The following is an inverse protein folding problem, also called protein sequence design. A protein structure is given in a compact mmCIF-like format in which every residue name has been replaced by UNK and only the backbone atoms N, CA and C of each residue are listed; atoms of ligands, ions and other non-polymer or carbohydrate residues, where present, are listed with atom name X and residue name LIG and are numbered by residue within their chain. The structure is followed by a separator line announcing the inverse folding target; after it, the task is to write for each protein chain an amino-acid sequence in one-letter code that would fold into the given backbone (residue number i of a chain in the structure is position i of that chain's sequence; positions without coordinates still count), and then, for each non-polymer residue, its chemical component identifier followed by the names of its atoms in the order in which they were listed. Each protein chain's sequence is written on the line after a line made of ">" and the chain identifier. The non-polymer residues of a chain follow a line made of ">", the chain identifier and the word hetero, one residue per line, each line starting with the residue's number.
data_IF_090688225030
#
_entry.id   IF_090688225030
#
_cell.length_a   1.000
_cell.length_b   1.000
_cell.length_c   1.000
_cell.angle_alpha   90.00
_cell.angle_beta   90.00
_cell.angle_gamma   90.00
#
_symmetry.space_group_name_H-M   'P 1'
#
loop_
_entity.id
_entity.type
_entity.pdbx_description
1 polymer ?
#
# COMPACT_ATOMS: atom_id res chain seq x y z
N UNK A 1 23.54 -6.34 0.40
CA UNK A 1 22.08 -5.42 0.46
C UNK A 1 22.55 -4.34 1.51
N UNK A 2 21.88 -3.26 1.02
CA UNK A 2 21.81 -2.08 2.08
C UNK A 2 20.05 -1.91 2.01
N UNK A 3 19.86 -1.46 3.30
CA UNK A 3 18.57 -1.46 3.75
C UNK A 3 18.31 -0.11 3.95
N UNK A 4 17.44 1.07 3.52
CA UNK A 4 16.67 1.74 4.16
C UNK A 4 15.23 1.72 4.34
N UNK A 5 15.05 2.55 5.55
CA UNK A 5 13.81 2.86 6.35
C UNK A 5 13.26 4.19 5.81
N UNK A 6 12.29 4.75 5.39
CA UNK A 6 12.09 6.22 5.18
C UNK A 6 10.50 5.95 4.02
N UNK A 7 10.12 7.52 4.15
CA UNK A 7 8.61 7.27 3.25
C UNK A 7 8.89 7.46 1.91
N UNK A 8 9.92 7.51 1.13
CA UNK A 8 9.93 7.53 -0.18
C UNK A 8 11.40 6.38 -0.20
N UNK A 9 11.38 5.25 -1.54
CA UNK A 9 10.02 5.22 -2.00
C UNK A 9 8.67 5.15 -1.74
N UNK A 10 7.58 5.07 -2.42
CA UNK A 10 6.31 4.65 -1.41
C UNK A 10 5.39 3.58 -2.61
N UNK A 11 4.54 2.98 -2.57
CA UNK A 11 3.24 2.52 -3.13
C UNK A 11 2.01 2.91 -3.02
N UNK A 12 1.58 3.03 -4.76
CA UNK A 12 0.70 3.80 -4.55
C UNK A 12 -0.19 2.28 -5.29
N UNK A 13 -2.28 2.48 -4.77
CA UNK A 13 -2.87 1.66 -5.27
C UNK A 13 -4.05 2.20 -5.28
N UNK A 14 -4.93 2.06 -6.31
CA UNK A 14 -6.51 2.44 -6.35
C UNK A 14 -7.23 1.78 -4.82
N UNK A 15 -8.29 2.41 -4.72
CA UNK A 15 -9.38 1.51 -3.94
C UNK A 15 -10.00 0.14 -4.32
N UNK A 16 -9.61 -0.44 -5.35
CA UNK A 16 -10.54 -1.14 -6.22
C UNK A 16 -9.27 -2.21 -6.30
N UNK A 17 -8.22 -1.60 -6.43
CA UNK A 17 -6.99 -2.52 -6.14
C UNK A 17 -6.99 -3.42 -4.64
N UNK A 18 -6.90 -2.49 -4.24
CA UNK A 18 -7.19 -2.73 -2.70
C UNK A 18 -8.73 -3.78 -1.87
N UNK A 19 -9.40 -3.42 -2.58
CA UNK A 19 -10.77 -4.30 -2.54
C UNK A 19 -11.08 -5.71 -2.93
N UNK A 20 -9.86 -5.69 -3.74
CA UNK A 20 -9.59 -7.08 -4.72
C UNK A 20 -8.41 -7.79 -4.05
N UNK A 21 -7.73 -7.61 -3.40
CA UNK A 21 -6.64 -7.94 -2.82
C UNK A 21 -7.66 -8.80 -1.22
N UNK A 22 -7.89 -7.48 -0.96
CA UNK A 22 -8.82 -7.74 0.41
C UNK A 22 -10.20 -9.02 0.11
N UNK A 23 -10.83 -8.94 -0.98
CA UNK A 23 -11.87 -10.19 -1.73
C UNK A 23 -11.10 -11.81 -1.88
N UNK A 24 -9.86 -11.47 -2.22
CA UNK A 24 -8.84 -12.75 -2.09
C UNK A 24 -8.33 -12.96 -1.00
N UNK A 25 -7.72 -12.09 0.45
CA UNK A 25 -7.27 -12.45 1.24
C UNK A 25 -8.57 -13.19 1.60
N UNK A 26 -9.75 -12.41 1.61
CA UNK A 26 -11.00 -13.28 2.57
C UNK A 26 -11.13 -14.34 2.34
N UNK A 27 -11.65 -14.65 0.82
CA UNK A 27 -11.42 -15.73 0.11
C UNK A 27 -11.05 -17.10 0.40
N UNK A 28 -9.89 -16.73 0.42
CA UNK A 28 -9.29 -17.20 0.74
C UNK A 28 -8.69 -17.78 1.86
N UNK A 29 -9.14 -17.21 2.85
CA UNK A 29 -9.48 -17.83 4.55
C UNK A 29 -7.97 -17.72 5.00
N UNK A 30 -7.80 -18.75 5.87
CA UNK A 30 -6.64 -18.81 6.74
C UNK A 30 -5.29 -19.38 5.99
N UNK A 31 -5.88 -19.29 4.67
CA UNK A 31 -4.52 -20.29 3.49
C UNK A 31 -3.29 -18.58 3.56
N UNK A 32 -2.61 -19.33 3.27
CA UNK A 32 -1.39 -18.50 2.53
C UNK A 32 -1.12 -18.58 1.48
N UNK A 33 -1.59 -17.44 0.58
CA UNK A 33 -1.56 -17.32 -0.52
C UNK A 33 -0.13 -16.73 -1.45
N UNK A 34 -0.01 -16.51 -2.43
CA UNK A 34 0.70 -15.69 -3.36
C UNK A 34 -0.33 -15.06 -4.14
N UNK A 35 -0.31 -13.70 -4.47
CA UNK A 35 -1.16 -13.07 -5.77
C UNK A 35 0.07 -11.95 -6.25
N UNK A 36 0.29 -12.13 -7.66
CA UNK A 36 1.11 -11.69 -8.43
C UNK A 36 0.46 -9.83 -8.24
N UNK A 37 1.65 -9.11 -8.61
CA UNK A 37 1.14 -7.48 -8.52
C UNK A 37 1.73 -7.09 -10.01
N UNK A 38 0.86 -6.53 -10.95
CA UNK A 38 1.67 -5.58 -12.10
C UNK A 38 1.26 -4.44 -11.36
N UNK A 39 2.75 -4.16 -11.52
CA UNK A 39 2.92 -2.47 -10.76
C UNK A 39 4.44 -1.75 -11.94
N UNK A 40 3.84 -0.43 -12.03
CA UNK A 40 4.14 0.83 -12.86
C UNK A 40 5.02 1.82 -12.00
N UNK A 41 6.70 1.57 -12.09
CA UNK A 41 7.20 3.21 -11.79
C UNK A 41 6.27 4.40 -11.92
N UNK A 42 6.19 5.10 -11.31
CA UNK A 42 5.72 6.68 -11.63
C UNK A 42 6.66 7.64 -10.95
N UNK A 43 7.60 8.01 -11.27
CA UNK A 43 8.13 9.32 -10.59
C UNK A 43 9.32 8.10 -9.53
N UNK A 44 9.08 8.61 -8.37
CA UNK A 44 9.61 7.82 -6.79
C UNK A 44 7.99 6.53 -6.29
N UNK A 45 7.10 7.18 -6.89
CA UNK A 45 6.44 6.22 -6.55
C UNK A 45 5.83 5.01 -7.66
N UNK A 46 5.80 3.80 -6.76
CA UNK A 46 5.15 2.43 -7.68
C UNK A 46 3.37 2.12 -7.42
N UNK A 47 2.99 1.76 -8.39
CA UNK A 47 2.00 1.41 -8.96
C UNK A 47 1.34 0.29 -9.35
N UNK A 48 0.41 -0.43 -7.83
CA UNK A 48 -0.43 -1.60 -8.40
C UNK A 48 -1.45 -0.93 -9.17
N UNK A 49 -1.31 -1.56 -10.41
CA UNK A 49 -2.29 -1.70 -11.25
C UNK A 49 -3.26 -2.73 -11.16
N UNK A 50 -2.94 -4.08 -10.91
CA UNK A 50 -3.94 -5.33 -11.27
C UNK A 50 -3.29 -6.13 -10.31
N UNK A 51 -3.80 -6.78 -10.03
CA UNK A 51 -4.15 -8.46 -9.13
C UNK A 51 -3.96 -9.61 -9.83
N UNK A 52 -2.87 -10.89 -9.50
CA UNK A 52 -3.51 -11.91 -10.27
C UNK A 52 -3.18 -13.27 -9.07
N UNK A 53 -4.06 -13.95 -9.19
CA UNK A 53 -4.19 -15.53 -8.40
C UNK A 53 -3.43 -16.23 -9.65
N UNK A 54 -1.90 -16.40 -9.16
CA UNK A 54 -1.49 -17.79 -10.10
C UNK A 54 -2.21 -18.99 -9.69
N UNK A 55 -2.10 -19.95 -10.33
CA UNK A 55 -2.20 -21.44 -9.71
C UNK A 55 -1.50 -22.11 -8.81
N UNK A 56 -2.17 -22.16 -7.87
CA UNK A 56 -0.90 -22.36 -6.69
C UNK A 56 -1.90 -23.60 -5.78
N UNK A 57 -1.18 -24.15 -4.88
CA UNK A 57 -1.33 -25.74 -3.86
C UNK A 57 -1.17 -24.46 -2.21
N UNK A 58 -2.15 -24.40 -1.77
CA UNK A 58 -1.96 -23.51 -0.70
C UNK A 58 -2.22 -24.43 0.83
N UNK A 59 -1.71 -24.17 1.84
CA UNK A 59 -2.68 -24.40 3.20
C UNK A 59 -2.67 -23.18 4.26
N UNK A 60 -2.40 -23.71 5.88
CA UNK A 60 -2.21 -21.92 6.47
C UNK A 60 -0.82 -21.88 6.64
N UNK A 61 0.05 -22.55 6.19
CA UNK A 61 1.96 -22.34 6.31
C UNK A 61 2.65 -22.44 5.52
N UNK A 62 1.90 -22.77 4.08
CA UNK A 62 2.37 -22.76 2.82
C UNK A 62 1.90 -22.42 1.59
N UNK A 63 2.55 -22.30 0.64
CA UNK A 63 2.34 -21.84 -0.79
C UNK A 63 2.89 -22.66 -1.68
N UNK A 64 2.75 -23.33 -2.67
CA UNK A 64 3.28 -23.78 -3.74
C UNK A 64 2.79 -23.68 -5.14
N UNK A 65 3.72 -22.59 -5.49
CA UNK A 65 3.04 -21.92 -7.22
C UNK A 65 3.26 -22.78 -8.15
N UNK A 66 2.74 -23.15 -8.90
CA UNK A 66 2.98 -23.94 -10.30
C UNK A 66 4.16 -23.39 -11.09
N UNK A 67 5.28 -23.97 -11.60
CA UNK A 67 6.18 -23.61 -12.04
C UNK A 67 6.15 -22.84 -13.44
N UNK A 68 4.62 -22.93 -14.04
CA UNK A 68 4.41 -22.38 -15.38
C UNK A 68 3.92 -20.69 -14.89
N UNK A 69 3.50 -20.34 -13.93
CA UNK A 69 2.85 -19.20 -13.09
C UNK A 69 3.98 -18.72 -12.96
N UNK A 70 5.26 -19.23 -12.11
CA UNK A 70 6.13 -18.65 -11.51
C UNK A 70 7.06 -17.66 -13.06
N UNK A 71 7.08 -18.56 -14.00
CA UNK A 71 7.50 -17.93 -15.45
C UNK A 71 7.30 -16.22 -15.99
N UNK A 72 6.08 -16.06 -14.78
CA UNK A 72 5.03 -14.45 -15.24
C UNK A 72 5.85 -13.87 -14.38
N UNK A 73 6.48 -14.02 -13.49
CA UNK A 73 7.28 -13.00 -12.37
C UNK A 73 8.38 -12.56 -12.81
N UNK A 74 8.62 -11.23 -12.66
CA UNK A 74 9.60 -10.59 -13.60
C UNK A 74 9.58 -10.02 -14.74
N UNK A 75 8.74 -10.91 -15.36
CA UNK A 75 8.19 -10.58 -16.92
C UNK A 75 6.95 -9.91 -17.26
N UNK A 76 5.62 -10.00 -16.58
CA UNK A 76 5.12 -9.62 -16.53
C UNK A 76 3.96 -8.98 -15.02
N UNK A 77 4.80 -9.68 -14.02
CA UNK A 77 4.41 -8.99 -12.97
C UNK A 77 5.99 -9.00 -11.75
N UNK A 78 5.69 -7.79 -11.40
CA UNK A 78 7.44 -7.22 -10.82
C UNK A 78 6.80 -7.31 -9.04
N UNK A 79 5.81 -7.39 -8.89
CA UNK A 79 5.67 -8.02 -7.70
C UNK A 79 4.82 -8.93 -7.00
N UNK A 80 5.13 -9.38 -5.56
CA UNK A 80 4.77 -10.39 -5.15
C UNK A 80 4.20 -10.46 -3.90
N UNK A 81 2.67 -10.63 -3.97
CA UNK A 81 1.86 -10.16 -2.42
C UNK A 81 1.59 -11.35 -1.47
N UNK A 82 2.00 -11.82 -0.79
CA UNK A 82 1.48 -13.18 0.58
C UNK A 82 0.57 -12.59 1.16
N UNK A 83 -0.42 -13.16 0.93
CA UNK A 83 -1.49 -12.86 2.23
C UNK A 83 -1.67 -14.14 3.42
N UNK A 84 -2.05 -14.03 4.83
CA UNK A 84 -1.72 -14.88 6.01
C UNK A 84 -2.58 -14.18 6.80
N UNK A 85 -2.50 -14.85 7.82
CA UNK A 85 -3.30 -14.32 9.38
C UNK A 85 -2.78 -13.32 10.26
N UNK A 86 -2.68 -12.90 10.85
CA UNK A 86 -2.54 -12.37 12.19
C UNK A 86 -2.25 -10.45 11.70
N UNK A 87 -2.04 -9.65 12.25
CA UNK A 87 -1.65 -8.28 12.09
C UNK A 87 -0.76 -7.86 11.21
N UNK A 88 0.19 -8.67 11.52
CA UNK A 88 1.80 -8.53 10.70
C UNK A 88 2.37 -9.77 10.40
N UNK A 89 2.91 -9.98 9.11
CA UNK A 89 3.34 -10.84 8.35
C UNK A 89 4.69 -10.61 7.67
N UNK A 90 5.75 -11.04 8.69
CA UNK A 90 7.08 -10.37 7.86
C UNK A 90 7.45 -11.85 7.02
N UNK A 91 8.32 -11.44 5.97
CA UNK A 91 8.93 -12.62 4.86
C UNK A 91 9.89 -13.54 5.52
N UNK A 92 9.78 -14.90 5.01
CA UNK A 92 10.70 -15.94 5.61
C UNK A 92 11.96 -15.83 5.36
N UNK A 93 12.90 -16.90 5.20
CA UNK A 93 13.71 -17.24 3.93
C UNK A 93 13.46 -17.96 3.55
N UNK A 94 12.44 -18.91 3.18
CA UNK A 94 12.24 -19.01 1.97
C UNK A 94 11.15 -17.81 0.65
N UNK A 95 10.83 -16.72 1.50
CA UNK A 95 9.86 -16.19 0.71
C UNK A 95 10.89 -15.00 -0.12
N UNK A 96 12.10 -14.78 0.64
CA UNK A 96 13.33 -14.12 0.11
C UNK A 96 14.06 -15.18 -0.73
N UNK A 97 14.58 -16.35 -0.33
CA UNK A 97 14.57 -17.13 -1.61
C UNK A 97 13.36 -17.41 -3.00
N UNK A 98 12.27 -17.53 -2.57
CA UNK A 98 11.58 -17.10 -4.00
C UNK A 98 11.57 -15.96 -4.78
N UNK A 99 11.76 -15.01 -3.76
CA UNK A 99 12.34 -13.52 -4.20
C UNK A 99 12.86 -13.16 -5.12
N UNK A 100 14.31 -13.84 -4.98
CA UNK A 100 15.47 -13.70 -4.98
C UNK A 100 15.68 -14.35 -6.48
N UNK A 101 15.36 -15.64 -6.97
CA UNK A 101 15.07 -16.53 -8.03
C UNK A 101 13.86 -15.80 -8.92
N UNK A 102 12.73 -15.76 -8.46
CA UNK A 102 11.86 -15.06 -9.47
C UNK A 102 12.37 -13.68 -9.81
N UNK A 103 12.96 -13.25 -9.11
CA UNK A 103 12.75 -11.40 -9.78
C UNK A 103 14.43 -11.40 -10.34
N UNK A 104 15.09 -12.33 -10.60
CA UNK A 104 16.60 -12.30 -11.08
C UNK A 104 17.04 -11.55 -12.36
N UNK A 105 17.36 -10.35 -12.11
CA UNK A 105 17.73 -9.67 -13.46
C UNK A 105 16.58 -8.75 -13.13
N UNK A 106 15.58 -8.59 -12.87
CA UNK A 106 14.75 -7.67 -12.71
C UNK A 106 14.95 -6.44 -11.85
N UNK A 107 15.12 -5.01 -12.11
CA UNK A 107 15.71 -3.71 -12.06
C UNK A 107 15.42 -3.28 -10.01
N UNK A 108 13.74 -3.22 -10.53
CA UNK A 108 12.74 -3.08 -8.96
C UNK A 108 11.44 -3.86 -9.47
N UNK A 109 11.43 -4.25 -8.16
CA UNK A 109 10.56 -5.02 -8.06
C UNK A 109 9.96 -4.83 -6.06
N UNK A 110 8.59 -5.45 -6.10
CA UNK A 110 8.21 -5.50 -4.53
C UNK A 110 7.40 -6.49 -3.87
N UNK A 111 7.87 -6.51 -2.83
CA UNK A 111 7.47 -7.36 -1.72
C UNK A 111 6.55 -7.31 -0.57
N UNK A 112 5.15 -7.84 -0.81
CA UNK A 112 4.01 -7.00 -0.12
C UNK A 112 3.81 -8.43 0.91
N UNK A 113 3.17 -8.06 1.95
CA UNK A 113 1.96 -8.95 3.05
C UNK A 113 0.51 -8.17 2.86
N UNK A 114 -0.25 -9.23 3.04
CA UNK A 114 -1.29 -8.35 2.88
C UNK A 114 -2.34 -9.73 3.98
N UNK A 115 -2.71 -8.64 5.41
CA UNK A 115 -3.57 -9.88 6.27
C UNK A 115 -4.80 -9.86 5.93
N UNK A 116 -5.79 -11.01 6.85
CA UNK A 116 -6.90 -11.08 6.79
C UNK A 116 -7.91 -9.98 6.98
N UNK A 117 -7.12 -9.16 8.10
CA UNK A 117 -7.56 -7.64 8.94
C UNK A 117 -7.62 -6.74 7.61
N UNK A 118 -6.60 -6.96 6.84
CA UNK A 118 -6.95 -5.81 5.45
C UNK A 118 -5.53 -4.37 6.07
N UNK A 119 -4.47 -4.90 6.90
CA UNK A 119 -3.42 -4.56 7.05
C UNK A 119 -2.08 -5.04 6.14
N UNK A 120 -1.73 -4.15 5.73
CA UNK A 120 -0.53 -3.85 4.50
C UNK A 120 1.18 -3.95 5.37
N UNK A 121 2.50 -4.41 4.78
CA UNK A 121 3.13 -3.92 4.92
C UNK A 121 4.36 -4.46 3.39
N UNK A 122 5.07 -3.63 3.18
CA UNK A 122 5.78 -4.06 1.90
C UNK A 122 7.41 -3.31 2.01
N UNK A 123 8.04 -3.80 1.10
CA UNK A 123 9.71 -3.69 1.22
C UNK A 123 9.66 -3.41 -0.67
N UNK A 124 10.39 -2.37 -1.13
CA UNK A 124 10.95 -1.97 -2.60
C UNK A 124 12.43 -2.65 -2.72
N UNK A 125 12.41 -3.30 -3.52
CA UNK A 125 13.53 -3.93 -3.92
C UNK A 125 14.12 -2.68 -5.34
N UNK A 126 15.29 -2.08 -5.53
CA UNK A 126 15.86 -1.43 -6.53
C UNK A 126 17.04 -1.76 -6.56
N UNK A 127 17.74 -2.43 -7.66
CA UNK A 127 19.28 -3.04 -7.61
C UNK A 127 19.51 -4.29 -6.65
N UNK A 128 20.90 -3.09 -5.45
CA UNK A 128 20.98 -4.16 -4.51
C UNK A 128 20.46 -3.11 -3.60
N UNK A 129 19.58 -2.27 -3.61
CA UNK A 129 18.83 -1.45 -2.26
C UNK A 129 17.48 -2.32 -2.35
N UNK A 130 17.51 -2.38 -0.98
CA UNK A 130 16.20 -2.66 -0.34
C UNK A 130 15.49 -1.46 0.65
N UNK A 131 14.55 -0.96 0.13
CA UNK A 131 13.83 -0.31 1.29
C UNK A 131 12.64 -0.73 2.18
N UNK A 132 12.88 -0.85 3.31
CA UNK A 132 11.97 -1.68 4.37
C UNK A 132 10.82 -1.03 4.90
N UNK A 133 9.54 -1.38 4.79
CA UNK A 133 8.45 -0.81 5.71
C UNK A 133 8.17 0.45 4.42
N UNK A 134 7.65 0.36 3.25
CA UNK A 134 7.39 1.53 2.75
C UNK A 134 6.35 1.78 3.21
N UNK A 135 5.69 3.06 3.07
CA UNK A 135 4.55 3.79 2.90
C UNK A 135 3.88 2.90 1.90
N UNK A 136 2.86 2.94 2.30
CA UNK A 136 1.36 2.20 1.00
C UNK A 136 0.54 3.14 1.49
N UNK A 137 0.05 3.77 -0.30
CA UNK A 137 -1.53 4.86 -0.06
C UNK A 137 -2.46 3.64 -1.04
N UNK A 138 -3.41 3.63 -0.42
CA UNK A 138 -4.77 3.60 -0.99
C UNK A 138 -5.07 4.66 -1.04
N UNK A 139 -5.11 4.96 -2.68
CA UNK A 139 -6.14 6.39 -3.30
C UNK A 139 -7.35 5.73 -3.46
N UNK A 140 -8.63 6.81 -2.85
CA UNK A 140 -9.97 6.63 -3.06
C UNK A 140 -10.09 6.96 -4.45
N UNK A 141 -10.99 6.27 -4.89
CA UNK A 141 -11.77 6.61 -6.90
C UNK A 141 -12.97 7.55 -6.20
N UNK A 142 -13.46 8.73 -6.76
CA UNK A 142 -14.26 9.45 -6.77
C UNK A 142 -14.64 9.76 -8.21
N UNK A 143 -16.01 9.73 -8.58
CA UNK A 143 -16.03 10.73 -9.74
C UNK A 143 -15.72 11.66 -10.01
N UNK A 144 -15.63 12.63 -10.84
CA UNK A 144 -15.02 13.60 -10.90
C UNK A 144 -16.70 14.43 -10.71
N UNK A 145 -17.71 14.18 -10.94
CA UNK A 145 -18.83 14.65 -10.53
C UNK A 145 -18.95 14.99 -8.71
N UNK A 146 -18.43 14.48 -8.17
CA UNK A 146 -18.54 14.20 -6.55
C UNK A 146 -17.37 14.70 -6.73
N UNK A 147 -15.81 14.77 -7.11
CA UNK A 147 -15.20 15.94 -6.15
C UNK A 147 -15.30 16.80 -6.84
N UNK A 148 -15.75 17.65 -7.74
CA UNK A 148 -16.69 18.85 -8.08
C UNK A 148 -17.14 19.44 -7.00
N UNK A 149 -18.42 18.94 -7.07
CA UNK A 149 -19.19 18.82 -5.76
C UNK A 149 -18.60 19.28 -5.11
N UNK A 150 -17.86 18.31 -4.09
CA UNK A 150 -17.01 18.24 -2.80
C UNK A 150 -16.16 19.52 -2.84
N UNK A 151 -15.81 19.45 -3.88
CA UNK A 151 -14.91 20.94 -3.50
C UNK A 151 -15.72 21.85 -3.34
N UNK A 152 -16.55 22.24 -4.28
CA UNK A 152 -17.62 23.75 -4.09
C UNK A 152 -18.25 23.81 -2.76
N UNK A 153 -18.45 22.33 -2.19
CA UNK A 153 -18.92 22.37 -1.07
C UNK A 153 -17.95 23.07 -0.19
N UNK A 154 -16.86 22.54 0.24
CA UNK A 154 -15.62 23.05 0.78
C UNK A 154 -15.05 24.58 0.77
N UNK A 155 -14.86 25.03 -0.41
CA UNK A 155 -14.75 26.19 -1.07
C UNK A 155 -15.86 27.38 -0.41
N UNK A 156 -17.40 26.36 -0.46
CA UNK A 156 -18.01 27.31 0.42
C UNK A 156 -18.05 27.58 1.90
N UNK A 157 -17.56 26.57 2.53
CA UNK A 157 -16.99 26.54 3.95
C UNK A 157 -15.69 27.00 4.91
N UNK A 158 -14.71 26.04 3.42
CA UNK A 158 -13.17 26.73 4.30
C UNK A 158 -12.79 28.20 3.74
N UNK A 159 -12.42 29.22 4.11
CA UNK A 159 -12.15 30.52 3.66
C UNK A 159 -10.64 29.94 3.95
N UNK A 160 -9.42 30.88 2.62
CA UNK A 160 -8.17 30.21 2.80
C UNK A 160 -7.98 30.85 4.26
N UNK A 161 -7.22 30.40 4.75
CA UNK A 161 -6.46 30.84 5.84
C UNK A 161 -5.50 31.58 5.53
N UNK A 162 -5.43 33.10 5.76
CA UNK A 162 -4.13 33.77 6.46
C UNK A 162 -3.85 33.96 7.69
N UNK A 163 -2.14 34.33 7.52
CA UNK A 163 -1.87 34.80 9.00
C UNK A 163 -2.33 36.04 9.59
N UNK A 164 -2.89 37.24 8.81
CA UNK A 164 -3.74 37.94 9.10
C UNK A 164 -5.33 38.01 9.77
N UNK A 165 -5.67 37.18 9.43
CA UNK A 165 -7.47 36.07 9.77
C UNK A 165 -6.63 35.24 10.63
N UNK A 166 -5.94 34.53 11.29
CA UNK A 166 -5.67 33.92 12.55
C UNK A 166 -6.03 34.26 13.95
N UNK A 167 -5.40 35.59 13.67
CA UNK A 167 -5.39 36.37 15.35
C UNK A 167 -7.12 36.61 15.45
N UNK A 168 -7.52 37.52 14.09
CA UNK A 168 -9.43 37.56 14.25
C UNK A 168 -10.08 36.29 14.90
N UNK A 169 -9.55 35.08 13.96
CA UNK A 169 -10.53 33.67 14.32
C UNK A 169 -10.05 33.33 15.76
N UNK A 170 -9.03 33.83 16.35
CA UNK A 170 -9.05 33.78 17.98
C UNK A 170 -9.65 34.39 18.69
N UNK A 171 -10.07 35.54 18.33
CA UNK A 171 -10.73 36.69 19.07
C UNK A 171 -12.31 36.21 18.86
N UNK A 172 -12.43 35.83 18.10
CA UNK A 172 -14.21 34.99 17.96
C UNK A 172 -14.07 33.92 18.37
N UNK A 173 -13.44 33.14 19.24
CA UNK A 173 -13.92 31.96 19.46
C UNK A 173 -13.78 31.22 18.81
N UNK A 174 -13.16 31.05 17.47
CA UNK A 174 -12.81 30.36 16.69
C UNK A 174 -11.57 28.98 16.83
N UNK A 175 -11.56 28.15 16.89
CA UNK A 175 -9.82 26.66 16.71
C UNK A 175 -9.68 27.12 15.78
N UNK A 176 -7.73 27.19 16.11
CA UNK A 176 -6.86 26.76 15.37
C UNK A 176 -6.68 25.77 14.99
N UNK A 177 -7.16 24.98 14.22
CA UNK A 177 -7.13 23.44 14.07
C UNK A 177 -6.09 22.65 13.42
N UNK A 178 -4.93 23.16 13.00
CA UNK A 178 -3.82 22.12 12.85
C UNK A 178 -2.98 21.85 14.19
N UNK A 179 -1.97 22.36 14.32
CA UNK A 179 -1.59 22.02 15.75
C UNK A 179 -1.99 21.46 16.87
N UNK A 180 -3.09 21.99 17.33
CA UNK A 180 -3.85 21.85 18.49
C UNK A 180 -4.33 20.34 18.66
N UNK A 181 -5.18 20.13 17.29
CA UNK A 181 -5.86 18.98 17.50
C UNK A 181 -4.95 18.02 17.22
N UNK A 182 -3.81 17.84 16.24
CA UNK A 182 -2.82 17.07 16.61
C UNK A 182 -2.25 16.73 17.80
N UNK A 183 -1.96 17.63 18.80
CA UNK A 183 -1.71 17.26 20.07
C UNK A 183 -2.51 16.58 21.04
N UNK A 184 -4.04 17.60 21.33
CA UNK A 184 -4.97 16.89 21.86
C UNK A 184 -5.82 16.00 21.48
N UNK A 185 -5.73 15.16 20.08
CA UNK A 185 -6.94 14.03 19.29
C UNK A 185 -6.18 12.92 19.60
N UNK A 186 -4.44 12.99 19.01
CA UNK A 186 -3.41 12.03 18.95
C UNK A 186 -4.09 11.96 17.60
N UNK A 187 -3.58 11.83 16.05
CA UNK A 187 -3.84 11.67 15.19
C UNK A 187 -3.89 9.69 14.96
N UNK A 188 -3.02 9.40 16.51
CA UNK A 188 -2.68 7.89 16.13
C UNK A 188 -4.00 7.28 16.55
N UNK A 189 -4.79 8.00 16.85
CA UNK A 189 -6.48 7.19 17.86
C UNK A 189 -7.26 7.02 16.89
N UNK A 190 -7.26 8.11 15.53
CA UNK A 190 -7.91 8.53 14.06
C UNK A 190 -7.95 7.79 13.04
N UNK A 191 -6.65 6.95 12.91
CA UNK A 191 -6.20 6.11 12.07
C UNK A 191 -6.43 4.54 12.64
#
# INVERSE_FOLDING_TARGET
>A
MISYRGTEPNIKMSQAVYNELRKYAVAGSARMMAIFLKVDKEGSAYRVKEVYIPEQNCNTAHCIIADAELRKLGVEYTGLCRTGYGTKIDFSKDDIELFDKSFLGVENYICMNFTLGGNMSADIVVGDITFEDVRIMVMPEFKREEMDAAKDFVDERIKDWSYKDGYSARERGSYEMTPLLTERIGWRDVV
#
